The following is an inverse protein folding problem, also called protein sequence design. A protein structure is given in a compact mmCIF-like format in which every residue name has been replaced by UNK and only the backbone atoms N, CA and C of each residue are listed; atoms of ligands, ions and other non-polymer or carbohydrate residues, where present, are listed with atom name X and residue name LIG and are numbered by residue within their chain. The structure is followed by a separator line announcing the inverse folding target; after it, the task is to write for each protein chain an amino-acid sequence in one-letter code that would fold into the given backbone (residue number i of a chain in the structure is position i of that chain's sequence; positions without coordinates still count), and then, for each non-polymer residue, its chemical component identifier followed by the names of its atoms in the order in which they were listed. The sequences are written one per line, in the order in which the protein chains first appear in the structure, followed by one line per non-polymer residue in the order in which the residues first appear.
data_IF_550926902904
#
_entry.id   IF_550926902904
#
_cell.length_a   1.000
_cell.length_b   1.000
_cell.length_c   1.000
_cell.angle_alpha   90.00
_cell.angle_beta   90.00
_cell.angle_gamma   90.00
#
_symmetry.space_group_name_H-M   'P 1'
#
loop_
_entity.id
_entity.type
_entity.pdbx_description
1 polymer ?
#
# COMPACT_ATOMS: atom_id res chain seq x y z
N UNK A 1 14.56 -18.84 -4.82
CA UNK A 1 15.93 -18.33 -5.35
C UNK A 1 15.88 -17.32 -5.26
N UNK A 2 16.81 -16.46 -4.74
CA UNK A 2 17.05 -15.43 -4.15
C UNK A 2 17.54 -14.20 -5.07
N UNK A 3 16.53 -13.12 -5.05
CA UNK A 3 16.94 -11.88 -5.25
C UNK A 3 17.48 -10.45 -4.20
N UNK A 4 19.30 -11.01 -4.14
CA UNK A 4 20.25 -10.56 -3.86
C UNK A 4 21.08 -10.22 -5.49
N UNK A 5 20.44 -8.84 -5.88
CA UNK A 5 21.19 -8.16 -7.20
C UNK A 5 20.94 -7.13 -7.42
N UNK A 6 20.94 -6.09 -6.69
CA UNK A 6 21.59 -4.91 -6.81
C UNK A 6 21.68 -3.97 -6.03
N UNK A 7 23.28 -4.26 -4.50
CA UNK A 7 23.68 -3.50 -3.69
C UNK A 7 24.86 -2.93 -4.58
N UNK A 8 25.22 -1.96 -5.27
CA UNK A 8 25.92 -0.93 -6.09
C UNK A 8 26.51 -0.33 -4.69
N UNK A 9 27.55 -0.44 -4.37
CA UNK A 9 28.23 0.69 -3.47
C UNK A 9 29.00 1.57 -4.32
N UNK A 10 28.49 3.12 -3.75
CA UNK A 10 29.15 4.38 -4.15
C UNK A 10 29.00 5.24 -3.37
N UNK A 11 29.85 5.84 -2.77
CA UNK A 11 29.89 7.02 -1.86
C UNK A 11 29.56 8.00 -2.43
N UNK A 12 28.74 8.77 -1.58
CA UNK A 12 27.87 10.04 -2.19
C UNK A 12 26.78 9.44 -0.98
N UNK A 13 26.07 10.60 -0.63
CA UNK A 13 24.74 10.79 0.02
C UNK A 13 23.52 10.13 -0.99
N UNK A 14 23.96 8.73 -1.87
CA UNK A 14 23.11 7.95 -2.62
C UNK A 14 21.41 8.08 -2.12
N UNK A 15 20.75 7.86 -2.75
CA UNK A 15 19.13 7.59 -2.96
C UNK A 15 19.55 6.46 -2.00
N UNK A 16 18.23 6.60 -0.66
CA UNK A 16 18.03 5.19 -0.47
C UNK A 16 17.86 3.97 -1.45
N UNK A 17 17.83 2.66 -0.46
CA UNK A 17 17.62 1.25 -1.70
C UNK A 17 16.05 1.53 -1.61
N UNK A 18 15.41 1.10 -2.80
CA UNK A 18 13.90 0.83 -2.75
C UNK A 18 13.23 0.50 -1.89
N UNK A 19 13.56 -1.15 -1.25
CA UNK A 19 12.64 -1.19 0.31
C UNK A 19 12.86 -0.22 1.22
N UNK A 20 14.09 0.63 1.51
CA UNK A 20 13.49 1.99 2.51
C UNK A 20 13.13 3.10 2.23
N UNK A 21 12.65 3.15 0.62
CA UNK A 21 11.59 4.24 0.04
C UNK A 21 10.05 3.54 0.35
N UNK A 22 10.04 2.13 -0.34
CA UNK A 22 8.75 1.46 -0.03
C UNK A 22 8.55 1.97 1.70
N UNK A 23 8.96 1.51 2.67
CA UNK A 23 8.81 1.30 3.93
C UNK A 23 8.53 2.52 4.79
N UNK A 24 8.87 3.62 4.05
CA UNK A 24 8.30 5.18 4.40
C UNK A 24 7.32 5.36 3.95
N UNK A 25 6.47 4.79 3.10
CA UNK A 25 4.89 4.97 2.31
C UNK A 25 3.87 3.93 2.75
N UNK A 26 4.62 2.62 3.78
CA UNK A 26 3.63 1.72 4.42
C UNK A 26 2.73 1.87 5.80
N UNK A 27 1.58 1.20 6.21
CA UNK A 27 1.46 0.86 7.59
C UNK A 27 0.98 -0.14 7.81
N UNK A 28 1.60 -0.81 8.74
CA UNK A 28 1.50 -1.70 9.53
C UNK A 28 -0.50 -2.16 9.88
N UNK A 29 -1.10 -2.81 9.41
CA UNK A 29 -2.67 -3.07 9.86
C UNK A 29 -3.33 -4.48 10.27
N UNK A 30 -4.12 -4.62 10.78
CA UNK A 30 -4.43 -5.74 11.13
C UNK A 30 -5.20 -6.41 10.22
N UNK A 31 -5.10 -7.14 9.97
CA UNK A 31 -5.67 -8.13 8.42
C UNK A 31 -7.28 -8.39 9.25
N UNK A 32 -8.38 -8.86 7.77
CA UNK A 32 -9.65 -9.13 8.00
C UNK A 32 -9.66 -10.41 8.83
N UNK A 33 -9.08 -11.41 8.96
CA UNK A 33 -9.33 -12.59 9.50
C UNK A 33 -8.34 -12.32 11.29
N UNK A 34 -9.51 -12.62 11.91
CA UNK A 34 -8.74 -12.54 13.37
C UNK A 34 -7.64 -13.95 13.72
N UNK A 35 -6.24 -13.39 13.98
CA UNK A 35 -5.74 -14.27 14.64
C UNK A 35 -4.24 -14.79 12.93
N UNK A 36 -5.46 -13.93 12.20
CA UNK A 36 -3.85 -14.22 10.40
C UNK A 36 -2.75 -12.84 11.30
N UNK A 37 -1.15 -13.14 10.40
CA UNK A 37 -1.01 -11.97 10.16
C UNK A 37 -0.63 -10.58 9.90
N UNK A 38 -0.10 -9.57 10.63
CA UNK A 38 -0.06 -8.10 10.35
C UNK A 38 0.02 -7.99 9.01
N UNK A 39 -0.84 -7.07 8.22
CA UNK A 39 -0.22 -7.01 7.10
C UNK A 39 0.48 -5.42 7.08
N UNK A 40 1.11 -5.47 6.33
CA UNK A 40 1.78 -3.94 5.89
C UNK A 40 1.42 -3.64 4.17
N UNK A 41 1.10 -2.25 4.29
CA UNK A 41 -0.04 -1.73 3.08
C UNK A 41 0.48 -0.64 3.09
N UNK A 42 0.32 -0.26 1.27
CA UNK A 42 0.84 0.94 0.77
C UNK A 42 -0.48 2.24 1.41
N UNK A 43 0.24 3.47 2.36
CA UNK A 43 -0.61 4.46 2.50
C UNK A 43 -1.67 5.07 1.56
N UNK A 44 -1.24 5.05 0.66
CA UNK A 44 -2.07 5.35 -0.64
C UNK A 44 -1.63 4.04 -1.67
N UNK A 45 -2.37 4.42 -2.85
CA UNK A 45 -1.94 4.01 -4.25
C UNK A 45 -0.29 3.77 -4.84
N UNK A 46 -0.03 2.83 -5.47
CA UNK A 46 1.43 2.71 -6.10
C UNK A 46 1.78 4.40 -6.83
N UNK A 47 2.58 5.16 -6.52
CA UNK A 47 2.30 6.31 -7.32
C UNK A 47 3.57 6.25 -8.46
N UNK A 48 3.03 7.23 -9.49
CA UNK A 48 4.06 7.32 -10.83
C UNK A 48 5.75 6.85 -10.55
N UNK A 49 6.34 7.80 -9.49
CA UNK A 49 7.79 7.55 -8.59
C UNK A 49 8.47 6.46 -8.33
N UNK A 50 6.81 5.23 -8.30
CA UNK A 50 7.45 4.26 -7.46
C UNK A 50 7.58 3.55 -8.96
N UNK A 51 6.83 3.29 -10.31
CA UNK A 51 6.97 2.56 -11.24
C UNK A 51 7.93 3.28 -12.19
N UNK A 52 8.18 4.48 -12.51
CA UNK A 52 9.08 5.07 -12.32
C UNK A 52 9.91 6.25 -12.24
N UNK A 53 11.07 5.58 -11.26
CA UNK A 53 11.84 6.81 -10.79
C UNK A 53 12.24 8.21 -11.21
N UNK A 54 11.92 7.96 -12.92
CA UNK A 54 12.41 9.21 -13.39
C UNK A 54 11.50 10.24 -13.85
N UNK A 55 10.30 9.75 -13.46
CA UNK A 55 9.15 10.65 -13.36
C UNK A 55 8.85 11.78 -13.09
N UNK A 56 8.67 13.28 -13.81
CA UNK A 56 9.31 14.39 -13.71
C UNK A 56 8.34 14.95 -11.80
N UNK A 57 9.20 15.83 -11.17
CA UNK A 57 8.45 16.33 -9.75
C UNK A 57 6.63 16.57 -9.89
N UNK A 58 6.65 17.01 -10.83
CA UNK A 58 5.00 17.63 -11.09
C UNK A 58 3.78 16.51 -11.00
N UNK A 59 4.39 15.34 -11.81
CA UNK A 59 3.15 14.25 -11.61
C UNK A 59 4.00 12.97 -11.36
N UNK A 60 4.96 12.80 -10.33
CA UNK A 60 5.38 12.20 -9.47
C UNK A 60 4.48 11.19 -8.49
N UNK A 61 3.76 12.26 -7.53
CA UNK A 61 3.16 11.82 -7.03
C UNK A 61 1.87 11.47 -7.20
N UNK A 62 1.10 11.81 -8.44
CA UNK A 62 0.50 10.71 -9.11
C UNK A 62 -0.32 9.36 -9.24
N UNK A 63 -0.89 8.78 -8.65
CA UNK A 63 -1.30 7.23 -8.83
C UNK A 63 -0.83 6.71 -9.95
N UNK A 64 -0.24 5.92 -10.00
CA UNK A 64 0.21 4.97 -11.65
C UNK A 64 -0.55 4.10 -12.19
N UNK A 65 -1.03 4.32 -13.12
CA UNK A 65 -2.22 4.05 -13.89
C UNK A 65 -1.44 3.39 -15.69
N UNK A 66 -2.50 2.47 -15.88
CA UNK A 66 -2.37 2.34 -17.17
C UNK A 66 -1.68 0.77 -17.17
N UNK A 67 -1.65 0.14 -16.45
CA UNK A 67 -0.91 -1.83 -15.93
C UNK A 67 -2.92 -2.13 -15.73
N UNK A 68 -2.49 -3.45 -16.45
CA UNK A 68 -3.20 -4.80 -16.61
C UNK A 68 -2.85 -4.77 -15.00
N UNK A 69 -4.14 -6.02 -14.55
CA UNK A 69 -3.99 -6.44 -13.35
C UNK A 69 -2.37 -7.03 -13.19
N UNK A 70 -2.40 -8.29 -14.55
CA UNK A 70 -1.18 -8.95 -14.28
C UNK A 70 -0.10 -8.49 -13.83
N UNK A 71 0.44 -7.53 -14.90
CA UNK A 71 1.94 -6.51 -15.02
C UNK A 71 1.71 -5.87 -13.47
N UNK A 72 0.59 -5.37 -12.88
CA UNK A 72 0.51 -4.20 -11.95
C UNK A 72 0.32 -5.83 -10.18
N UNK A 73 0.41 -7.07 -10.63
CA UNK A 73 0.74 -8.27 -9.76
C UNK A 73 1.83 -8.65 -9.67
N UNK A 74 2.89 -8.42 -10.94
CA UNK A 74 4.00 -9.43 -11.16
C UNK A 74 5.06 -7.95 -10.91
N UNK A 75 4.68 -6.79 -10.96
CA UNK A 75 5.27 -5.52 -10.57
C UNK A 75 5.26 -5.35 -8.97
N UNK A 76 4.44 -5.88 -8.36
CA UNK A 76 3.95 -5.79 -6.99
C UNK A 76 5.04 -7.42 -6.30
N UNK A 77 4.87 -8.29 -7.28
CA UNK A 77 5.55 -9.70 -6.55
C UNK A 77 6.91 -9.68 -6.54
N UNK A 78 7.42 -9.09 -7.50
CA UNK A 78 8.92 -8.99 -7.75
C UNK A 78 9.90 -7.53 -6.54
N UNK A 79 8.26 -7.38 -5.58
CA UNK A 79 9.07 -6.60 -4.67
C UNK A 79 8.88 -7.49 -3.00
N UNK A 80 8.35 -8.46 -3.01
CA UNK A 80 7.92 -8.86 -2.24
C UNK A 80 6.32 -8.81 -1.75
N UNK A 81 5.52 -8.43 -2.27
CA UNK A 81 3.95 -7.08 -2.50
C UNK A 81 3.54 -8.55 -3.22
N UNK A 82 2.40 -8.13 -3.25
CA UNK A 82 0.89 -8.35 -4.01
C UNK A 82 -0.22 -7.87 -4.21
N UNK A 83 -1.01 -8.05 -5.10
CA UNK A 83 -2.44 -6.96 -4.75
C UNK A 83 -3.33 -7.47 -3.52
N UNK A 84 -3.42 -6.20 -2.92
CA UNK A 84 -5.01 -7.12 -2.11
C UNK A 84 -5.67 -7.70 -2.56
N UNK A 85 -6.35 -8.38 -1.67
CA UNK A 85 -7.92 -9.39 -2.03
C UNK A 85 -8.86 -8.49 -1.42
N UNK A 86 -10.27 -8.64 -2.28
CA UNK A 86 -11.49 -7.66 -1.93
C UNK A 86 -11.77 -8.02 -0.44
N UNK A 87 -11.95 -9.35 0.09
CA UNK A 87 -11.64 -9.17 1.46
C UNK A 87 -10.80 -7.59 2.43
N UNK A 88 -9.34 -8.45 2.61
CA UNK A 88 -8.91 -7.35 2.53
C UNK A 88 -8.89 -5.53 2.37
N UNK A 89 -8.76 -5.87 0.82
CA UNK A 89 -9.57 -4.14 0.48
C UNK A 89 -10.45 -3.24 0.99
N UNK A 90 -11.67 -4.17 1.34
CA UNK A 90 -13.01 -3.56 1.89
C UNK A 90 -12.73 -3.72 3.53
N UNK A 91 -12.00 -4.33 4.10
CA UNK A 91 -11.26 -4.47 5.97
C UNK A 91 -10.41 -2.87 5.79
N UNK A 92 -9.33 -2.75 4.58
CA UNK A 92 -8.89 -1.47 4.91
C UNK A 92 -9.86 -0.12 4.14
N UNK A 93 -10.64 -0.23 3.67
CA UNK A 93 -11.72 0.83 3.44
C UNK A 93 -13.03 1.31 4.65
N UNK A 94 -12.68 0.14 5.36
CA UNK A 94 -13.53 0.37 6.72
C UNK A 94 -15.35 1.14 6.31
N UNK A 95 -15.83 1.53 7.48
CA UNK A 95 -17.11 1.64 7.41
C UNK A 95 -17.33 3.20 6.72
N UNK A 96 -16.21 3.66 6.48
CA UNK A 96 -16.29 5.36 6.20
C UNK A 96 -15.12 5.83 6.89
N UNK A 97 -15.34 7.58 6.58
CA UNK A 97 -14.17 8.22 6.92
C UNK A 97 -14.47 8.44 8.68
N UNK A 98 -13.43 8.62 9.36
CA UNK A 98 -13.21 8.39 10.97
C UNK A 98 -14.53 9.78 11.73
N UNK A 99 -14.29 10.87 10.49
CA UNK A 99 -14.91 12.00 10.57
C UNK A 99 -16.44 12.22 10.71
N UNK A 100 -17.34 11.72 9.85
CA UNK A 100 -18.87 11.09 9.90
C UNK A 100 -19.11 12.98 9.22
N UNK A 101 -18.28 13.18 7.87
CA UNK A 101 -17.93 14.45 7.75
C UNK A 101 -19.41 14.57 6.69
N UNK A 102 -19.92 15.96 7.18
CA UNK A 102 -21.12 16.59 6.85
C UNK A 102 -21.13 16.95 5.18
N UNK A 103 -19.59 16.90 4.91
CA UNK A 103 -18.99 17.63 3.51
C UNK A 103 -18.53 16.35 2.62
N UNK A 104 -19.15 15.31 2.17
CA UNK A 104 -18.60 14.13 1.52
C UNK A 104 -17.60 14.47 0.41
N UNK A 105 -17.69 16.25 -0.05
CA UNK A 105 -17.27 16.21 -1.69
C UNK A 105 -15.74 16.53 -1.12
N UNK A 106 -15.27 16.76 -0.01
CA UNK A 106 -13.87 17.52 0.57
C UNK A 106 -13.03 16.16 1.12
N UNK A 107 -13.77 15.11 1.23
CA UNK A 107 -12.96 13.62 1.32
C UNK A 107 -12.66 12.61 0.59
N UNK A 108 -12.48 12.67 -0.71
CA UNK A 108 -12.18 11.93 -1.96
C UNK A 108 -12.12 12.74 -2.99
N UNK A 109 -11.37 12.16 -3.98
CA UNK A 109 -11.46 12.44 -5.41
C UNK A 109 -12.58 11.75 -6.35
N UNK A 110 -13.93 12.62 -6.87
CA UNK A 110 -14.53 11.71 -7.51
C UNK A 110 -14.93 12.60 -8.37
N UNK A 111 -16.05 12.30 -9.45
CA UNK A 111 -16.71 12.81 -10.66
C UNK A 111 -17.39 14.31 -9.79
N UNK A 112 -17.84 14.30 -8.55
CA UNK A 112 -18.64 15.25 -7.96
C UNK A 112 -17.64 16.38 -7.75
N UNK A 113 -16.26 16.43 -7.67
CA UNK A 113 -15.37 17.08 -7.62
C UNK A 113 -15.32 18.01 -8.74
N UNK A 114 -15.45 17.44 -10.02
CA UNK A 114 -15.58 17.93 -11.29
C UNK A 114 -13.86 17.93 -11.92
N UNK A 115 -12.80 17.37 -11.41
CA UNK A 115 -11.60 17.96 -11.72
C UNK A 115 -10.97 16.92 -13.27
N UNK A 116 -11.89 15.84 -13.22
CA UNK A 116 -11.84 15.26 -14.27
C UNK A 116 -10.13 14.85 -14.71
N UNK A 117 -9.55 14.00 -13.67
CA UNK A 117 -8.16 13.63 -13.62
C UNK A 117 -7.55 13.23 -12.07
N UNK A 118 -6.61 12.78 -11.86
CA UNK A 118 -6.25 12.02 -10.92
C UNK A 118 -5.55 13.18 -9.92
N UNK A 119 -5.66 12.98 -8.63
CA UNK A 119 -4.95 14.08 -7.76
C UNK A 119 -3.78 13.31 -7.21
N UNK A 120 -2.24 14.05 -6.86
CA UNK A 120 -1.46 13.70 -6.43
C UNK A 120 -1.62 12.84 -4.82
N UNK A 121 -1.47 11.64 -4.62
CA UNK A 121 -1.71 10.73 -3.59
C UNK A 121 -1.45 11.56 -2.22
N UNK A 122 -2.66 10.75 -1.12
CA UNK A 122 -2.58 11.42 -0.18
C UNK A 122 -3.21 13.46 0.37
N UNK A 123 -3.62 13.96 -0.80
CA UNK A 123 -4.30 15.07 -0.12
C UNK A 123 -5.65 15.35 0.08
N UNK A 124 -6.22 14.25 0.44
CA UNK A 124 -7.79 14.08 1.14
C UNK A 124 -7.55 13.47 2.38
N UNK A 125 -7.13 14.84 3.62
CA UNK A 125 -6.95 14.48 4.90
C UNK A 125 -8.69 14.39 5.34
N UNK A 126 -9.83 14.38 5.01
CA UNK A 126 -10.39 14.12 5.55
C UNK A 126 -11.12 12.50 5.46
N UNK A 127 -10.98 11.94 4.13
CA UNK A 127 -10.62 10.66 3.78
C UNK A 127 -10.06 9.87 4.25
N UNK A 128 -9.18 10.46 4.97
CA UNK A 128 -8.00 9.55 5.85
C UNK A 128 -9.28 8.34 6.50
N UNK A 129 -8.42 6.98 7.05
CA UNK A 129 -8.87 5.98 7.84
C UNK A 129 -8.38 6.04 9.17
N UNK A 130 -9.17 5.31 10.18
CA UNK A 130 -8.39 5.16 11.72
C UNK A 130 -7.21 4.79 11.42
N UNK A 131 -6.71 3.76 10.32
CA UNK A 131 -5.56 2.93 10.02
C UNK A 131 -4.28 4.26 9.55
N UNK A 132 -5.15 5.30 9.13
CA UNK A 132 -4.30 6.09 8.58
C UNK A 132 -3.64 5.87 6.60
N UNK A 133 -5.09 4.79 6.20
CA UNK A 133 -4.64 5.27 4.82
C UNK A 133 -5.88 6.22 3.91
N UNK A 134 -5.58 6.43 2.70
CA UNK A 134 -5.79 7.28 2.16
C UNK A 134 -6.30 6.98 0.90
N UNK A 135 -7.21 7.33 0.27
CA UNK A 135 -7.42 7.33 -1.20
C UNK A 135 -8.50 6.03 -1.03
N UNK A 136 -8.59 5.18 -0.63
CA UNK A 136 -9.86 4.15 -0.84
C UNK A 136 -11.08 4.49 -1.28
N UNK A 137 -11.08 5.93 -1.49
CA UNK A 137 -12.58 6.43 -1.90
C UNK A 137 -12.43 7.38 -3.10
N UNK A 138 -12.68 7.04 -4.46
CA UNK A 138 -12.12 7.94 -5.50
C UNK A 138 -10.34 8.06 -6.25
N UNK A 139 -10.65 8.97 -6.54
CA UNK A 139 -9.20 8.72 -7.40
C UNK A 139 -8.83 7.87 -8.67
N UNK A 140 -8.27 6.53 -7.82
CA UNK A 140 -7.95 5.93 -9.16
C UNK A 140 -8.93 4.32 -8.79
N UNK A 141 -9.44 3.71 -9.83
CA UNK A 141 -9.88 2.45 -9.34
C UNK A 141 -8.38 1.19 -8.52
N UNK A 142 -8.74 0.84 -8.35
CA UNK A 142 -7.62 -0.13 -7.63
C UNK A 142 -8.08 -1.82 -7.67
N UNK A 143 -6.73 -2.44 -8.43
CA UNK A 143 -6.85 -3.65 -8.76
C UNK A 143 -7.11 -4.62 -7.44
N UNK A 144 -7.61 -5.56 -7.91
CA UNK A 144 -7.98 -6.75 -6.29
C UNK A 144 -7.20 -7.96 -7.26
N UNK A 145 -6.70 -8.68 -6.36
CA UNK A 145 -6.34 -10.09 -6.78
C UNK A 145 -7.55 -11.52 -7.12
N UNK A 146 -8.78 -10.79 -6.32
CA UNK A 146 -9.79 -11.86 -6.61
C UNK A 146 -10.17 -11.47 -8.04
N UNK A 147 -11.06 -12.41 -8.24
CA UNK A 147 -11.81 -12.64 -9.59
C UNK A 147 -13.38 -12.77 -9.79
N UNK A 148 -14.19 -12.37 -10.40
CA UNK A 148 -15.49 -13.21 -10.67
C UNK A 148 -15.65 -14.31 -11.24
N UNK A 149 -16.58 -15.14 -11.11
CA UNK A 149 -16.70 -16.23 -11.77
C UNK A 149 -17.71 -15.63 -12.91
N UNK A 150 -17.09 -16.12 -14.09
CA UNK A 150 -18.06 -15.48 -15.41
C UNK A 150 -19.14 -17.12 -15.96
N UNK A 151 -20.39 -16.42 -16.33
CA UNK A 151 -21.46 -17.34 -17.12
C UNK A 151 -20.86 -18.38 -18.24
N UNK A 152 -21.51 -19.58 -18.50
CA UNK A 152 -20.94 -20.21 -19.77
C UNK A 152 -19.49 -20.65 -20.07
N UNK A 153 -18.43 -20.33 -19.74
CA UNK A 153 -17.42 -21.06 -20.46
C UNK A 153 -17.01 -19.51 -20.35
N UNK A 154 -16.84 -18.83 -19.91
CA UNK A 154 -16.13 -17.01 -20.59
C UNK A 154 -15.25 -17.13 -19.77
N UNK A 155 -13.70 -16.40 -19.73
CA UNK A 155 -13.01 -16.40 -18.66
C UNK A 155 -13.44 -15.33 -17.56
N UNK A 156 -12.39 -15.43 -16.35
CA UNK A 156 -13.25 -14.75 -15.04
C UNK A 156 -13.09 -13.55 -15.33
N UNK A 157 -13.76 -12.60 -14.88
CA UNK A 157 -13.45 -11.13 -14.88
C UNK A 157 -12.63 -10.56 -13.76
N UNK A 158 -11.41 -10.18 -14.12
CA UNK A 158 -10.77 -9.20 -12.80
C UNK A 158 -11.80 -8.42 -12.30
N UNK A 159 -11.20 -7.90 -11.31
CA UNK A 159 -11.72 -6.85 -10.07
C UNK A 159 -11.08 -5.57 -10.11
N UNK A 160 -12.26 -4.52 -9.45
CA UNK A 160 -11.31 -3.34 -9.08
C UNK A 160 -12.17 -2.56 -7.83
N UNK A 161 -11.83 -2.02 -7.16
CA UNK A 161 -12.33 -1.49 -6.02
C UNK A 161 -12.15 0.21 -5.61
N UNK A 162 -12.93 0.50 -5.31
CA UNK A 162 -12.66 2.42 -4.45
C UNK A 162 -13.30 3.67 -5.18
N UNK A 163 -13.66 3.42 -6.90
CA UNK A 163 -13.85 4.57 -7.72
C UNK A 163 -12.93 5.04 -8.23
N UNK A 164 -13.23 6.42 -8.82
CA UNK A 164 -12.19 6.92 -9.40
C UNK A 164 -12.68 8.06 -9.57
N UNK A 165 -11.78 9.42 -9.99
CA UNK A 165 -12.24 10.39 -10.56
C UNK A 165 -13.18 10.88 -11.42
N UNK A 166 -13.51 9.62 -12.26
CA UNK A 166 -14.41 9.57 -13.10
C UNK A 166 -15.47 9.08 -12.71
N UNK A 167 -15.55 8.67 -11.45
CA UNK A 167 -16.77 7.69 -10.56
C UNK A 167 -17.33 8.63 -9.95
N UNK A 168 -18.97 8.72 -10.11
CA UNK A 168 -20.06 9.65 -9.28
C UNK A 168 -19.29 8.83 -7.75
N UNK A 169 -19.67 9.89 -6.69
CA UNK A 169 -19.34 9.73 -5.32
C UNK A 169 -19.87 8.66 -4.67
N UNK A 170 -21.73 8.60 -5.26
CA UNK A 170 -22.45 7.45 -4.59
C UNK A 170 -22.29 6.14 -5.13
N UNK A 171 -21.35 6.28 -5.98
CA UNK A 171 -20.34 4.92 -6.83
C UNK A 171 -19.22 4.06 -5.55
N UNK A 172 -18.75 5.35 -4.99
CA UNK A 172 -17.37 4.80 -3.86
C UNK A 172 -18.53 5.00 -2.74
N UNK A 173 -18.92 6.55 -2.23
CA UNK A 173 -19.56 6.55 -0.79
C UNK A 173 -20.79 5.50 -0.34
N UNK A 174 -21.50 5.10 -1.52
CA UNK A 174 -22.43 4.35 -1.23
C UNK A 174 -22.75 3.05 -1.28
N UNK A 175 -21.66 2.54 -1.70
CA UNK A 175 -21.00 1.21 -1.37
C UNK A 175 -19.54 1.12 -1.34
N UNK A 176 -18.90 0.82 -0.50
CA UNK A 176 -17.33 0.93 -0.24
C UNK A 176 -17.10 -0.50 -0.66
N UNK A 177 -18.05 -1.59 -1.16
CA UNK A 177 -17.66 -3.03 -2.21
C UNK A 177 -18.53 -2.62 -3.22
N UNK A 178 -18.40 -1.73 -4.08
CA UNK A 178 -18.53 -1.37 -5.71
C UNK A 178 -17.68 -1.68 -6.39
N UNK A 179 -17.82 -3.06 -6.91
CA UNK A 179 -16.65 -3.39 -7.51
C UNK A 179 -16.70 -3.14 -9.11
N UNK A 180 -15.86 -2.71 -9.39
CA UNK A 180 -15.81 -2.90 -11.18
C UNK A 180 -15.55 -4.09 -11.54
N UNK A 181 -16.17 -5.00 -12.83
CA UNK A 181 -16.00 -6.24 -13.01
C UNK A 181 -15.13 -5.67 -14.42
N UNK A 182 -14.11 -6.25 -14.98
CA UNK A 182 -12.97 -5.83 -15.76
C UNK A 182 -12.76 -7.26 -16.58
N UNK A 183 -12.08 -7.18 -17.74
CA UNK A 183 -11.42 -7.30 -18.86
C UNK A 183 -10.00 -7.47 -17.64
N UNK A 184 -9.39 -9.05 -17.34
CA UNK A 184 -8.00 -9.43 -17.08
C UNK A 184 -6.91 -8.57 -17.71
N UNK A 185 -6.97 -8.16 -19.22
CA UNK A 185 -6.25 -6.91 -19.40
C UNK A 185 -6.60 -5.66 -20.36
N UNK A 186 -7.70 -5.46 -19.31
CA UNK A 186 -7.85 -3.76 -19.13
C UNK A 186 -6.94 -3.05 -18.64
N UNK A 187 -6.99 -1.80 -19.10
CA UNK A 187 -5.69 -1.07 -18.47
C UNK A 187 -6.88 0.61 -19.31
N UNK A 188 -6.89 1.18 -17.80
CA UNK A 188 -7.14 2.73 -18.14
C UNK A 188 -6.61 3.67 -17.28
N UNK A 189 -6.41 4.79 -17.58
CA UNK A 189 -6.16 6.01 -17.13
C UNK A 189 -6.06 6.49 -15.49
N UNK A 190 -7.60 5.84 -15.34
CA UNK A 190 -8.50 6.06 -14.02
C UNK A 190 -7.97 4.76 -12.98
N UNK A 191 -6.64 3.92 -13.45
CA UNK A 191 -7.02 2.44 -12.73
C UNK A 191 -5.78 1.98 -12.71
N UNK A 192 -5.37 2.06 -11.09
CA UNK A 192 -4.01 1.73 -10.45
C UNK A 192 -4.31 0.63 -9.61
N UNK A 193 -3.50 0.45 -8.36
CA UNK A 193 -3.13 -0.55 -7.59
C UNK A 193 -2.30 -0.01 -6.26
N UNK A 194 -2.55 -0.30 -5.18
CA UNK A 194 -2.42 -0.79 -3.84
C UNK A 194 -1.39 -1.93 -3.39
N UNK A 195 -0.91 -1.68 -2.70
CA UNK A 195 0.06 -3.14 -2.09
C UNK A 195 -0.22 -3.73 -0.98
N UNK A 196 -0.35 -4.82 -0.43
CA UNK A 196 -0.51 -5.61 0.74
C UNK A 196 0.88 -6.51 0.56
N UNK A 197 1.13 -6.70 1.78
CA UNK A 197 2.23 -8.21 2.10
C UNK A 197 2.29 -8.24 3.70
N UNK A 198 2.41 -9.36 3.60
CA UNK A 198 2.47 -10.05 5.51
C UNK A 198 3.47 -9.54 5.97
N UNK A 199 3.20 -8.46 7.12
CA UNK A 199 4.62 -7.44 7.66
C UNK A 199 5.67 -8.04 8.15
N UNK A 200 5.64 -9.19 8.97
CA UNK A 200 6.63 -9.88 9.72
C UNK A 200 7.81 -10.43 8.30
N UNK A 201 7.49 -10.83 7.41
CA UNK A 201 8.27 -11.77 6.84
C UNK A 201 8.69 -10.49 5.78
N UNK A 202 7.96 -9.59 4.87
CA UNK A 202 8.43 -8.60 4.35
C UNK A 202 9.78 -7.66 5.01
N UNK A 203 9.51 -7.40 6.18
CA UNK A 203 10.32 -6.83 7.03
C UNK A 203 11.28 -7.62 7.68
N UNK A 204 11.43 -8.82 7.86
CA UNK A 204 12.55 -9.59 7.75
C UNK A 204 13.60 -9.78 6.41
N UNK A 205 12.98 -9.73 5.56
CA UNK A 205 13.14 -10.20 4.28
C UNK A 205 14.37 -8.95 3.53
N UNK A 206 13.05 -8.01 3.48
CA UNK A 206 13.98 -6.66 2.73
C UNK A 206 14.54 -5.45 3.71
N UNK A 207 13.85 -5.41 4.90
CA UNK A 207 14.23 -4.26 5.98
C UNK A 207 15.49 -4.67 6.74
N UNK A 208 15.29 -6.39 7.48
CA UNK A 208 16.39 -6.25 8.19
C UNK A 208 17.94 -6.41 7.79
N UNK A 209 17.91 -6.66 6.43
CA UNK A 209 19.27 -6.75 5.83
C UNK A 209 19.79 -5.23 6.01
N UNK A 210 18.93 -4.23 5.61
CA UNK A 210 19.32 -2.72 5.42
C UNK A 210 19.49 -2.37 7.07
N UNK A 211 18.84 -3.18 8.19
CA UNK A 211 19.34 -2.56 10.02
C UNK A 211 20.73 -3.04 10.29
N UNK A 212 21.19 -3.88 9.28
CA UNK A 212 22.46 -4.35 9.70
C UNK A 212 23.83 -2.89 9.79
N UNK A 213 23.18 -2.00 8.63
CA UNK A 213 23.72 -0.72 8.15
C UNK A 213 23.45 0.01 9.16
N UNK A 214 24.93 0.48 9.52
CA UNK A 214 24.43 2.20 10.20
C UNK A 214 24.06 3.13 9.65
N UNK A 215 24.25 3.23 8.59
CA UNK A 215 23.36 4.19 7.51
C UNK A 215 22.41 4.59 7.67
N UNK A 216 21.46 3.10 7.94
CA UNK A 216 20.22 3.52 7.50
C UNK A 216 19.34 3.54 8.83
N UNK A 217 19.66 2.70 9.96
CA UNK A 217 19.25 2.75 11.16
C UNK A 217 18.25 3.89 11.47
N UNK A 218 18.97 4.68 11.51
CA UNK A 218 17.79 6.31 12.13
C UNK A 218 16.61 6.36 11.47
N UNK A 219 16.93 6.08 9.53
CA UNK A 219 15.34 5.93 9.07
C UNK A 219 14.68 4.87 8.94
N UNK A 220 15.38 3.91 9.27
CA UNK A 220 14.04 2.56 9.61
C UNK A 220 13.44 2.87 10.78
N UNK A 221 14.37 3.45 11.71
CA UNK A 221 13.60 3.29 12.85
C UNK A 221 12.68 4.70 13.19
N UNK A 222 12.87 5.77 12.32
CA UNK A 222 11.87 7.04 12.39
C UNK A 222 10.74 6.24 12.00
N UNK A 223 10.89 5.53 10.57
CA UNK A 223 9.34 4.43 9.94
C UNK A 223 8.57 3.88 11.01
N UNK A 224 9.43 3.49 12.06
CA UNK A 224 8.93 2.73 12.60
C UNK A 224 8.26 3.39 13.81
N UNK A 225 8.97 4.47 14.47
CA UNK A 225 8.21 5.44 15.24
C UNK A 225 6.95 5.85 14.47
N UNK A 226 6.72 6.23 13.35
CA UNK A 226 5.29 6.52 12.83
C UNK A 226 4.12 5.63 12.92
N UNK A 227 4.19 4.42 13.57
CA UNK A 227 3.23 3.45 13.88
C UNK A 227 3.08 3.31 14.62
N UNK A 228 1.90 2.82 15.07
CA UNK A 228 0.93 2.45 16.81
C UNK A 228 1.49 1.53 17.58
N UNK A 229 1.80 1.95 18.90
CA UNK A 229 2.89 1.39 19.52
C UNK A 229 2.19 0.10 19.76
N UNK A 230 0.97 -0.52 19.92
CA UNK A 230 0.75 -2.17 19.95
C UNK A 230 0.45 -2.86 18.63
N UNK A 231 0.79 -2.04 17.21
CA UNK A 231 0.90 -2.97 16.32
C UNK A 231 2.24 -3.46 16.23
N UNK A 232 3.50 -2.19 16.63
CA UNK A 232 4.51 -2.79 16.89
C UNK A 232 5.12 -3.43 17.53
N UNK A 233 4.42 -3.78 18.72
CA UNK A 233 4.51 -5.09 19.53
C UNK A 233 4.19 -6.04 19.22
N UNK A 234 3.28 -5.97 18.50
CA UNK A 234 2.23 -7.31 18.15
C UNK A 234 3.36 -7.88 17.06
N UNK A 235 3.92 -7.10 15.79
CA UNK A 235 4.94 -7.53 14.81
C UNK A 235 5.73 -7.70 15.22
N UNK A 236 6.79 -7.29 16.59
CA UNK A 236 7.74 -7.41 16.93
C UNK A 236 8.25 -8.93 17.28
N UNK A 237 6.92 -9.38 18.31
CA UNK A 237 6.55 -11.02 18.12
C UNK A 237 6.35 -11.98 17.00
N UNK A 238 5.79 -10.93 16.11
CA UNK A 238 5.12 -11.98 14.72
C UNK A 238 7.05 -12.20 13.73
N UNK A 239 7.46 -11.17 14.01
CA UNK A 239 9.13 -11.18 13.83
C UNK A 239 9.73 -12.42 14.25
N UNK A 240 9.49 -12.25 15.42
CA UNK A 240 10.38 -13.57 16.49
C UNK A 240 9.72 -14.82 15.76
N UNK A 241 8.90 -14.97 15.32
CA UNK A 241 8.67 -16.42 14.95
C UNK A 241 8.85 -16.54 13.33
N UNK A 242 9.01 -15.56 12.95
CA UNK A 242 9.69 -15.97 11.17
C UNK A 242 11.44 -15.53 11.35
N UNK A 243 11.88 -15.39 12.52
CA UNK A 243 13.40 -15.56 13.00
C UNK A 243 14.27 -14.33 12.79
N UNK A 244 13.59 -12.91 12.94
CA UNK A 244 14.35 -12.42 13.15
C UNK A 244 15.26 -11.69 14.34
N UNK A 245 16.12 -11.18 14.46
CA UNK A 245 17.09 -10.73 14.88
C UNK A 245 16.48 -10.68 16.11
N UNK A 246 17.17 -10.44 17.41
CA UNK A 246 16.66 -9.66 18.80
C UNK A 246 16.82 -7.86 18.15
N UNK A 247 18.00 -7.51 17.96
CA UNK A 247 18.23 -6.27 17.69
C UNK A 247 17.00 -5.56 16.99
N UNK A 248 17.15 -6.32 15.78
CA UNK A 248 15.76 -5.89 14.83
C UNK A 248 14.47 -5.33 15.57
N UNK A 249 13.79 -6.93 16.41
CA UNK A 249 12.26 -6.62 16.86
C UNK A 249 12.34 -5.34 18.45
N UNK A 250 13.81 -5.39 18.83
CA UNK A 250 13.65 -4.26 19.51
C UNK A 250 13.62 -3.38 18.88
N UNK A 251 13.63 -2.87 17.78
CA UNK A 251 13.82 -1.14 16.95
C UNK A 251 12.63 -1.52 16.70
N UNK A 252 11.92 -2.44 16.00
CA UNK A 252 10.72 -2.08 15.89
C UNK A 252 9.79 -1.86 17.11
N UNK A 253 9.73 -3.06 17.91
CA UNK A 253 8.99 -2.44 19.18
C UNK A 253 9.25 -0.92 19.94
N UNK A 254 10.39 -0.12 19.40
CA UNK A 254 10.59 1.44 19.80
C UNK A 254 11.23 1.12 21.31
N UNK A 255 12.06 -0.39 21.52
CA UNK A 255 12.69 0.29 22.47
C UNK A 255 14.59 0.06 21.42
N UNK A 256 15.25 1.56 21.92
CA UNK A 256 16.47 1.66 21.36
C UNK A 256 17.55 0.70 21.50
N UNK A 257 18.58 0.61 20.89
CA UNK A 257 19.63 -0.72 21.19
C UNK A 257 19.71 -0.34 22.66
N UNK A 258 19.44 -0.81 23.57
CA UNK A 258 19.87 -1.79 24.96
C UNK A 258 21.56 -1.57 24.83
N UNK A 259 22.55 -0.88 24.48
CA UNK A 259 24.02 -0.57 24.45
C UNK A 259 24.14 -1.79 26.47
N UNK A 260 25.19 -2.73 25.80
CA UNK A 260 26.17 -3.35 27.20
C UNK A 260 27.25 -2.33 26.32
#
# INVERSE_FOLDING_TARGET
LAAAAALGCSGGAGRPPEPLRLLETLVPVRPPAAGAPLLLVGRWEVCRRDLDPSSPDEVSDLPATGLDRGEAAAWAAARGFRLPTLAEWRHLAGDGPVSGSRLPSLAANTLDLGLGQPLPVGVFELGRTADGLYDLDGNVWEWVADEAPAPFGLPPRALACGGSFASLARIGHAGRGAVRLLEPGERADDLGFRLVTEAASWLRDWIEPLWSSARWRNRIAAAFAGWPAELRERLAAELARVGASESFRAAVAGGGPTGR
#
